data_IF_277883026424
#
_entry.id   IF_277883026424
#
_cell.length_a   1.000
_cell.length_b   1.000
_cell.length_c   1.000
_cell.angle_alpha   90.00
_cell.angle_beta   90.00
_cell.angle_gamma   90.00
#
_symmetry.space_group_name_H-M   'P 1'
#
loop_
_entity.id
_entity.type
_entity.pdbx_description
1 polymer ?
#
# COMPACT_ATOMS: atom_id res chain seq x y z
N UNK A 1 16.27 -18.09 3.15
CA UNK A 1 16.40 -16.78 3.22
C UNK A 1 15.42 -16.28 3.43
N UNK A 2 14.60 -15.69 2.20
CA UNK A 2 13.48 -14.55 1.74
C UNK A 2 12.46 -15.45 2.05
N UNK A 3 11.97 -16.35 1.28
CA UNK A 3 11.12 -17.37 1.30
C UNK A 3 10.54 -17.75 3.05
N UNK A 4 11.45 -18.10 4.31
CA UNK A 4 11.28 -18.36 5.05
C UNK A 4 10.99 -17.17 6.14
N UNK A 5 11.66 -15.58 5.52
CA UNK A 5 10.88 -14.37 6.23
C UNK A 5 9.45 -13.93 5.50
N UNK A 6 9.23 -14.72 4.44
CA UNK A 6 7.47 -14.43 3.83
C UNK A 6 6.94 -15.85 4.97
N UNK A 7 7.59 -16.70 5.13
CA UNK A 7 6.33 -17.97 5.54
C UNK A 7 6.21 -17.52 7.01
N UNK A 8 7.26 -16.28 7.88
CA UNK A 8 7.09 -15.65 9.18
C UNK A 8 5.87 -14.60 9.03
N UNK A 9 6.11 -14.03 8.24
CA UNK A 9 5.42 -12.56 7.78
C UNK A 9 3.40 -13.13 7.41
N UNK A 10 3.41 -14.26 7.02
CA UNK A 10 2.19 -15.07 6.55
C UNK A 10 2.02 -15.34 8.42
N UNK A 11 2.49 -16.16 8.91
CA UNK A 11 2.29 -16.55 10.11
C UNK A 11 1.60 -15.53 11.19
N UNK A 12 2.77 -14.13 10.88
CA UNK A 12 2.32 -12.88 12.39
C UNK A 12 1.12 -12.30 11.26
N UNK A 13 0.70 -12.24 10.20
CA UNK A 13 -0.54 -12.13 9.40
C UNK A 13 -1.88 -13.24 10.02
N UNK A 14 -1.71 -14.45 10.15
CA UNK A 14 -2.50 -15.38 10.67
C UNK A 14 -2.84 -14.93 12.39
N UNK A 15 -1.66 -14.90 13.09
CA UNK A 15 -1.99 -14.17 14.89
C UNK A 15 -3.01 -12.91 14.41
N UNK A 16 -2.56 -12.11 13.28
CA UNK A 16 -3.37 -10.61 13.04
C UNK A 16 -4.85 -10.73 13.17
N UNK A 17 -5.14 -12.02 11.96
CA UNK A 17 -6.14 -12.23 11.48
C UNK A 17 -7.24 -12.84 12.73
N UNK A 18 -6.48 -13.63 14.30
CA UNK A 18 -7.39 -14.11 14.69
C UNK A 18 -7.78 -12.94 15.43
N UNK A 19 -6.94 -11.66 15.95
CA UNK A 19 -6.85 -10.94 16.57
C UNK A 19 -7.99 -9.98 16.23
N UNK A 20 -7.99 -9.43 15.15
CA UNK A 20 -9.13 -9.08 14.13
C UNK A 20 -10.61 -9.13 14.08
N UNK A 21 -10.61 -10.65 14.47
CA UNK A 21 -11.85 -11.67 14.99
C UNK A 21 -12.78 -10.70 15.84
N UNK A 22 -12.14 -10.55 17.47
CA UNK A 22 -12.14 -9.47 18.63
C UNK A 22 -12.32 -8.24 18.35
N UNK A 23 -11.19 -8.02 17.86
CA UNK A 23 -10.62 -6.74 18.05
C UNK A 23 -10.03 -6.15 16.43
N UNK A 24 -11.08 -5.79 15.30
CA UNK A 24 -11.01 -5.65 13.91
C UNK A 24 -10.38 -4.05 14.05
N UNK A 25 -10.68 -3.19 15.13
CA UNK A 25 -10.15 -1.82 14.63
C UNK A 25 -8.38 -1.94 15.38
N UNK A 26 -8.08 -2.44 16.42
CA UNK A 26 -6.70 -2.54 16.88
C UNK A 26 -5.85 -3.36 15.80
N UNK A 27 -6.45 -4.55 14.97
CA UNK A 27 -5.83 -5.19 14.28
C UNK A 27 -5.56 -4.43 13.12
N UNK A 28 -6.40 -3.80 12.65
CA UNK A 28 -6.37 -2.91 11.28
C UNK A 28 -5.07 -1.81 11.60
N UNK A 29 -5.03 -1.70 12.60
CA UNK A 29 -4.29 -0.25 12.94
C UNK A 29 -2.63 -0.56 13.22
N UNK A 30 -2.46 -1.73 14.05
CA UNK A 30 -1.33 -2.71 14.00
C UNK A 30 -1.17 -3.00 12.15
N UNK A 31 -1.81 -3.76 11.37
CA UNK A 31 -1.71 -4.13 9.90
C UNK A 31 -0.58 -2.86 9.34
N UNK A 32 -1.55 -1.46 9.82
CA UNK A 32 -1.37 -0.54 8.84
C UNK A 32 -0.10 0.37 8.98
N UNK A 33 -0.11 0.68 10.48
CA UNK A 33 1.09 0.92 10.90
C UNK A 33 2.40 0.28 11.95
N UNK A 34 2.03 -1.11 11.68
CA UNK A 34 3.40 -1.50 11.63
C UNK A 34 3.06 -2.99 10.62
N UNK A 35 2.81 -3.71 10.42
CA UNK A 35 3.46 -5.11 9.50
C UNK A 35 3.37 -4.89 8.25
N UNK A 36 2.51 -4.00 7.57
CA UNK A 36 2.48 -3.43 6.38
C UNK A 36 4.27 -2.91 6.17
N UNK A 37 4.94 -2.21 6.77
CA UNK A 37 6.30 -1.71 6.75
C UNK A 37 7.10 -2.97 6.77
N UNK A 38 7.00 -3.60 7.49
CA UNK A 38 8.40 -5.19 7.90
C UNK A 38 8.89 -5.26 6.05
N UNK A 39 8.00 -5.74 5.32
CA UNK A 39 8.41 -6.04 3.75
C UNK A 39 8.22 -4.85 2.85
N UNK A 40 8.19 -3.05 3.25
CA UNK A 40 8.70 -2.67 2.44
C UNK A 40 10.06 -1.95 1.88
N UNK A 41 11.15 -2.39 3.49
CA UNK A 41 12.20 -2.62 2.46
C UNK A 41 12.68 -3.46 1.40
N UNK A 42 12.38 -4.60 1.53
CA UNK A 42 12.19 -6.05 0.89
C UNK A 42 11.85 -5.45 -0.40
N UNK A 43 10.97 -5.06 -0.84
CA UNK A 43 10.30 -4.69 -2.31
C UNK A 43 11.04 -3.39 -2.85
N UNK A 44 11.72 -2.52 -1.54
CA UNK A 44 12.34 -1.57 -2.13
C UNK A 44 13.91 -1.87 -3.13
N UNK A 45 14.38 -3.26 -2.42
CA UNK A 45 15.82 -3.23 -2.31
C UNK A 45 16.26 -4.36 -3.29
N UNK A 46 15.39 -5.46 -3.43
CA UNK A 46 15.54 -6.75 -4.36
C UNK A 46 14.03 -6.73 -5.33
N UNK A 47 15.09 -7.12 -6.29
CA UNK A 47 13.85 -6.48 -7.89
C UNK A 47 13.72 -8.24 -8.05
N UNK A 48 12.27 -8.18 -8.85
CA UNK A 48 12.18 -9.61 -9.49
C UNK A 48 11.23 -10.56 -8.11
N UNK A 49 10.88 -10.04 -6.94
CA UNK A 49 10.34 -10.61 -5.80
C UNK A 49 9.00 -11.15 -6.01
N UNK A 50 8.23 -10.03 -6.74
CA UNK A 50 6.89 -10.25 -6.94
C UNK A 50 5.95 -11.56 -6.54
N UNK A 51 6.72 -12.58 -7.47
CA UNK A 51 6.31 -14.19 -7.33
C UNK A 51 6.18 -14.59 -6.04
N UNK A 52 7.59 -14.33 -5.09
CA UNK A 52 7.80 -14.78 -3.61
C UNK A 52 6.85 -14.03 -2.39
N UNK A 53 6.22 -12.91 -2.66
CA UNK A 53 5.15 -12.38 -1.82
C UNK A 53 3.55 -12.81 -2.06
N UNK A 54 3.59 -13.60 -3.02
CA UNK A 54 2.04 -14.49 -3.52
C UNK A 54 1.82 -14.48 -2.07
N UNK A 55 2.51 -15.72 -1.16
CA UNK A 55 1.91 -16.32 -0.14
C UNK A 55 1.33 -15.25 0.92
N UNK A 56 2.40 -14.23 0.84
CA UNK A 56 1.69 -12.90 2.04
C UNK A 56 0.58 -12.25 1.53
N UNK A 57 0.12 -12.38 -0.09
CA UNK A 57 -0.70 -11.78 -0.24
C UNK A 57 -2.28 -12.48 -0.24
N UNK A 58 -1.94 -13.76 -0.59
CA UNK A 58 -2.76 -14.84 0.03
C UNK A 58 -3.61 -14.96 1.04
N UNK A 59 -2.74 -14.56 2.09
CA UNK A 59 -3.01 -14.81 4.03
C UNK A 59 -3.29 -13.29 3.66
N UNK A 60 -3.21 -12.25 3.45
CA UNK A 60 -3.87 -11.35 3.70
C UNK A 60 -5.33 -11.01 2.82
N UNK A 61 -5.58 -11.30 2.07
CA UNK A 61 -6.92 -11.49 1.31
C UNK A 61 -7.83 -12.96 1.71
N UNK A 62 -7.39 -13.93 1.92
CA UNK A 62 -7.51 -15.23 2.79
C UNK A 62 -8.19 -15.41 3.97
N UNK A 63 -7.32 -14.51 4.57
CA UNK A 63 -7.63 -14.93 5.94
C UNK A 63 -7.76 -13.84 6.94
N UNK A 64 -6.70 -12.68 6.72
CA UNK A 64 -6.82 -11.00 7.20
C UNK A 64 -7.90 -10.36 7.15
N UNK A 65 -8.56 -10.24 5.45
CA UNK A 65 -9.34 -9.16 5.62
C UNK A 65 -10.69 -9.56 5.57
N UNK A 66 -11.22 -11.47 5.51
CA UNK A 66 -12.51 -11.67 6.04
C UNK A 66 -12.77 -11.49 7.34
N UNK A 67 -11.31 -11.86 8.17
CA UNK A 67 -11.77 -11.46 9.65
C UNK A 67 -11.92 -10.23 10.37
N UNK A 68 -11.60 -9.19 9.36
CA UNK A 68 -11.35 -7.40 9.90
C UNK A 68 -12.71 -7.13 9.14
N UNK A 69 -13.48 -7.40 8.03
CA UNK A 69 -14.65 -7.17 7.65
C UNK A 69 -15.64 -7.90 8.07
N UNK A 70 -15.45 -9.29 8.93
CA UNK A 70 -16.51 -10.10 9.24
C UNK A 70 -17.35 -10.49 8.38
N UNK A 71 -16.84 -11.03 7.48
CA UNK A 71 -17.62 -11.64 6.49
C UNK A 71 -16.87 -13.30 6.01
N UNK A 72 -17.77 -13.56 5.88
CA UNK A 72 -17.74 -15.57 5.42
C UNK A 72 -17.79 -15.79 3.53
N UNK A 73 -17.55 -14.80 2.99
CA UNK A 73 -17.17 -14.85 1.47
C UNK A 73 -16.24 -14.12 0.52
N UNK A 74 -15.37 -14.90 0.00
CA UNK A 74 -14.30 -14.52 -0.65
C UNK A 74 -14.10 -13.37 -1.93
N UNK A 75 -13.24 -12.74 -0.62
CA UNK A 75 -13.01 -11.19 -1.35
C UNK A 75 -12.74 -11.38 -3.05
N UNK A 76 -13.79 -10.78 -3.89
CA UNK A 76 -13.39 -10.66 -5.24
C UNK A 76 -12.64 -9.96 -5.83
N UNK A 77 -11.52 -9.88 -6.75
CA UNK A 77 -10.30 -9.16 -6.98
C UNK A 77 -10.63 -7.53 -7.41
N UNK A 78 -12.24 -7.17 -7.65
CA UNK A 78 -12.59 -5.92 -7.40
C UNK A 78 -12.25 -5.36 -5.89
N UNK A 79 -12.98 -5.76 -5.59
CA UNK A 79 -12.94 -5.03 -4.02
C UNK A 79 -11.89 -5.07 -3.57
N UNK A 80 -11.06 -6.30 -3.60
CA UNK A 80 -9.22 -6.68 -3.39
C UNK A 80 -8.74 -5.28 -3.52
N UNK A 81 -8.91 -5.00 -4.95
CA UNK A 81 -8.20 -4.02 -5.22
C UNK A 81 -8.64 -1.85 -5.16
N UNK A 82 -10.38 -2.35 -4.66
CA UNK A 82 -10.71 -1.11 -4.19
C UNK A 82 -10.25 -1.11 -2.50
N UNK A 83 -9.96 -2.32 -1.61
CA UNK A 83 -9.66 -1.97 -0.31
C UNK A 83 -7.91 -2.14 -0.44
N UNK A 84 -7.18 -2.15 -0.84
CA UNK A 84 -6.26 -1.66 -1.50
C UNK A 84 -5.37 -0.03 -1.82
N UNK A 85 -6.50 0.45 -2.18
CA UNK A 85 -6.82 2.21 -2.45
C UNK A 85 -6.91 3.17 -1.13
N UNK A 86 -6.13 4.22 -1.04
CA UNK A 86 -6.36 4.73 0.43
C UNK A 86 -7.84 5.31 0.99
N UNK A 87 -7.75 5.63 2.60
CA UNK A 87 -9.46 6.27 2.40
C UNK A 87 -9.85 6.84 1.99
N UNK A 88 -9.08 8.02 1.07
CA UNK A 88 -9.89 9.25 0.86
C UNK A 88 -10.05 8.87 -0.71
N UNK A 89 -9.77 7.81 -1.42
CA UNK A 89 -10.55 7.19 -2.86
C UNK A 89 -11.75 6.02 -2.22
N UNK A 90 -12.05 6.13 -0.79
CA UNK A 90 -12.81 4.96 -0.28
C UNK A 90 -12.41 3.32 -0.54
N UNK A 91 -11.04 3.27 0.32
CA UNK A 91 -10.51 1.85 0.18
C UNK A 91 -10.06 2.19 1.63
N UNK A 92 -8.83 1.27 2.42
CA UNK A 92 -8.75 1.06 3.39
C UNK A 92 -7.30 1.52 3.62
N UNK A 93 -6.09 1.15 2.48
CA UNK A 93 -4.68 1.24 2.52
C UNK A 93 -3.93 0.18 2.40
N UNK A 94 -4.58 -1.20 2.63
CA UNK A 94 -3.90 -2.21 2.92
C UNK A 94 -3.52 -2.57 1.36
N UNK A 95 -2.44 -2.30 1.15
CA UNK A 95 -2.25 -2.76 -0.14
C UNK A 95 -1.79 -4.04 -0.84
N UNK A 96 -1.41 -4.11 -1.66
CA UNK A 96 -0.52 -5.72 -1.98
C UNK A 96 0.76 -5.70 -2.11
N UNK A 97 1.23 -6.50 -1.27
CA UNK A 97 2.74 -6.73 -1.84
C UNK A 97 3.21 -7.37 -3.12
N UNK A 98 2.67 -8.52 -3.15
CA UNK A 98 2.58 -8.80 -4.56
C UNK A 98 2.90 -7.95 -5.52
N UNK A 99 1.73 -7.06 -6.13
CA UNK A 99 1.58 -5.81 -7.21
C UNK A 99 2.23 -4.64 -6.83
N UNK A 100 2.88 -4.27 -5.44
CA UNK A 100 3.58 -3.05 -5.06
C UNK A 100 5.22 -3.66 -5.49
N UNK A 101 5.52 -4.43 -5.81
CA UNK A 101 7.31 -4.86 -5.48
C UNK A 101 7.47 -4.27 -6.45
N UNK A 102 7.30 -4.39 -7.45
CA UNK A 102 7.64 -4.00 -8.82
C UNK A 102 7.48 -2.57 -9.09
N UNK A 103 6.63 -1.71 -8.84
CA UNK A 103 6.54 0.01 -8.62
C UNK A 103 7.42 -0.14 -7.23
N UNK A 104 7.73 -0.46 -6.28
CA UNK A 104 8.48 0.35 -5.43
C UNK A 104 9.71 0.39 -5.51
N UNK A 105 10.49 -0.97 -6.19
CA UNK A 105 11.96 -1.21 -6.10
C UNK A 105 12.17 -0.48 -7.39
N UNK A 106 11.27 -0.07 -8.64
CA UNK A 106 11.37 0.85 -9.67
C UNK A 106 11.98 2.66 -9.00
N UNK A 107 10.61 2.98 -8.30
CA UNK A 107 10.61 3.45 -7.75
C UNK A 107 12.25 4.14 -6.60
N UNK A 108 12.22 3.03 -6.04
CA UNK A 108 13.60 3.58 -5.57
C UNK A 108 14.84 3.34 -6.70
N UNK A 109 14.71 2.82 -7.28
CA UNK A 109 16.11 2.75 -7.86
C UNK A 109 16.12 4.24 -8.94
N UNK A 110 14.87 4.40 -9.13
CA UNK A 110 14.22 5.90 -9.93
C UNK A 110 15.04 7.29 -9.17
N UNK A 111 14.97 7.09 -7.69
CA UNK A 111 15.20 7.92 -6.48
C UNK A 111 16.63 8.07 -6.33
N UNK A 112 17.43 6.87 -6.48
CA UNK A 112 18.81 7.16 -5.68
C UNK A 112 20.02 7.19 -7.14
N UNK A 113 18.78 7.18 -8.19
CA UNK A 113 20.05 7.24 -9.35
C UNK A 113 20.98 8.31 -9.36
N UNK A 114 20.79 9.54 -9.37
CA UNK A 114 21.86 10.26 -8.64
C UNK A 114 22.66 10.43 -8.04
N UNK A 115 22.66 9.71 -7.17
CA UNK A 115 23.58 9.09 -6.15
C UNK A 115 24.34 7.93 -6.67
N UNK A 116 23.22 6.82 -7.62
CA UNK A 116 24.49 5.89 -7.70
C UNK A 116 25.53 6.41 -8.83
N UNK A 117 25.14 7.29 -9.64
CA UNK A 117 25.68 7.66 -10.73
C UNK A 117 27.34 8.38 -10.42
N UNK A 118 27.04 9.15 -9.07
CA UNK A 118 28.12 9.89 -8.31
C UNK A 118 29.03 8.40 -7.49
N UNK A 119 28.55 7.78 -7.21
CA UNK A 119 29.18 6.88 -6.49
C UNK A 119 30.17 6.04 -7.38
N UNK A 120 29.50 5.59 -8.57
CA UNK A 120 30.32 5.28 -9.62
C UNK A 120 31.47 5.98 -10.17
N UNK A 121 31.11 7.06 -10.32
CA UNK A 121 32.32 8.30 -10.86
C UNK A 121 33.25 8.24 -9.67
N UNK A 122 33.13 8.11 -8.82
CA UNK A 122 33.69 7.81 -7.62
C UNK A 122 33.96 9.44 -6.56
N UNK A 123 33.15 10.39 -7.56
CA UNK A 123 33.11 11.87 -6.65
C UNK A 123 33.02 11.96 -5.11
N UNK A 124 34.61 12.70 -5.20
CA UNK A 124 35.06 12.88 -3.83
C UNK A 124 33.95 13.65 -2.61
N UNK A 125 33.40 14.79 -3.45
CA UNK A 125 32.49 15.66 -2.77
C UNK A 125 30.96 15.45 -2.62
N UNK A 126 30.22 14.23 -3.13
CA UNK A 126 29.42 13.45 -3.25
C UNK A 126 28.38 14.39 -3.20
N UNK A 127 28.01 15.76 -3.73
CA UNK A 127 27.18 16.01 -3.26
C UNK A 127 25.69 15.86 -3.86
N UNK A 128 24.52 15.96 -3.68
CA UNK A 128 23.59 15.78 -4.16
C UNK A 128 22.83 16.93 -3.77
N UNK A 129 21.94 17.12 -5.30
CA UNK A 129 20.59 18.53 -5.24
C UNK A 129 19.87 17.71 -4.29
N UNK A 130 20.11 17.83 -3.55
CA UNK A 130 18.44 18.50 -2.49
C UNK A 130 17.48 18.75 -2.50
N UNK A 131 17.79 19.26 -3.59
CA UNK A 131 16.23 20.33 -4.19
C UNK A 131 15.74 19.74 -5.24
N UNK A 132 16.52 19.02 -6.23
CA UNK A 132 15.98 17.56 -7.11
C UNK A 132 15.70 16.64 -6.53
N UNK A 133 16.01 16.45 -5.72
CA UNK A 133 15.88 15.25 -4.83
C UNK A 133 14.43 15.16 -4.52
N UNK A 134 14.06 16.47 -3.86
CA UNK A 134 12.57 16.76 -3.42
C UNK A 134 11.73 16.70 -4.29
N UNK A 135 11.96 17.61 -5.13
CA UNK A 135 11.11 18.00 -6.26
C UNK A 135 10.69 16.47 -6.99
N UNK A 136 11.98 15.22 -7.54
CA UNK A 136 11.54 14.21 -8.06
C UNK A 136 10.60 13.54 -6.95
N UNK A 137 10.81 13.18 -5.26
CA UNK A 137 9.61 12.93 -4.66
C UNK A 137 8.20 13.06 -4.72
N UNK A 138 8.22 14.66 -4.82
CA UNK A 138 6.80 15.38 -5.24
C UNK A 138 6.34 14.75 -6.28
N UNK A 139 7.19 14.62 -7.63
CA UNK A 139 6.87 14.01 -8.29
C UNK A 139 6.08 12.63 -8.85
N UNK A 140 6.77 12.04 -7.56
CA UNK A 140 6.32 10.24 -8.12
C UNK A 140 5.27 10.10 -6.90
N UNK A 141 4.75 11.49 -5.82
CA UNK A 141 3.99 11.15 -5.23
C UNK A 141 2.96 11.41 -6.34
N UNK A 142 3.02 12.69 -7.06
CA UNK A 142 1.55 12.87 -7.41
C UNK A 142 1.39 12.38 -8.58
N UNK A 143 2.03 11.16 -9.44
CA UNK A 143 2.50 10.24 -10.06
C UNK A 143 1.03 9.27 -9.55
N UNK A 144 1.98 8.79 -8.63
CA UNK A 144 1.46 7.75 -7.61
C UNK A 144 -0.18 7.75 -7.04
N UNK A 145 -0.57 9.25 -7.23
CA UNK A 145 -2.07 9.23 -6.66
C UNK A 145 -2.54 9.77 -7.85
N UNK A 146 -2.32 9.89 -9.07
CA UNK A 146 -2.72 9.86 -10.05
C UNK A 146 -3.22 8.30 -10.80
N UNK A 147 -2.25 7.79 -10.11
CA UNK A 147 -2.38 6.21 -11.09
C UNK A 147 -3.09 5.68 -9.53
N UNK A 148 -3.52 6.42 -8.65
CA UNK A 148 -4.88 5.70 -7.95
C UNK A 148 -5.81 6.03 -8.06
N UNK A 149 -6.24 7.40 -8.34
CA UNK A 149 -7.42 7.95 -9.20
C UNK A 149 -7.84 7.08 -10.43
N UNK A 150 -7.11 7.04 -11.46
CA UNK A 150 -7.03 5.89 -12.59
C UNK A 150 -7.86 4.63 -12.28
N UNK A 151 -7.18 3.89 -11.27
CA UNK A 151 -7.63 2.78 -11.16
C UNK A 151 -9.43 2.93 -10.22
N UNK A 152 -9.04 3.87 -9.56
CA UNK A 152 -10.89 4.13 -8.67
C UNK A 152 -12.05 4.12 -10.26
N UNK A 153 -11.06 5.36 -10.87
CA UNK A 153 -12.37 5.55 -12.52
C UNK A 153 -12.52 3.93 -12.78
N UNK A 154 -11.44 3.21 -13.35
CA UNK A 154 -11.46 2.17 -13.71
C UNK A 154 -13.28 0.78 -12.84
N UNK A 155 -12.45 0.99 -11.54
CA UNK A 155 -13.18 0.19 -10.47
C UNK A 155 -14.97 0.35 -10.51
N UNK A 156 -15.13 2.12 -10.63
CA UNK A 156 -16.33 2.40 -10.89
C UNK A 156 -17.28 2.18 -12.25
N UNK A 157 -16.47 1.71 -12.95
CA UNK A 157 -16.95 1.04 -14.09
C UNK A 157 -17.72 -0.34 -13.93
N UNK A 158 -16.76 -1.40 -13.73
CA UNK A 158 -16.74 -2.40 -12.97
C UNK A 158 -17.31 -2.93 -12.11
N UNK A 159 -17.76 -1.87 -11.25
CA UNK A 159 -18.58 -2.22 -9.91
C UNK A 159 -20.08 -2.08 -9.93
N UNK A 160 -20.67 -2.74 -9.55
CA UNK A 160 -22.25 -2.22 -9.15
C UNK A 160 -22.39 -1.28 -8.27
N UNK A 161 -23.26 -0.14 -9.09
CA UNK A 161 -24.23 0.92 -9.00
C UNK A 161 -23.94 1.24 -7.26
N UNK A 162 -24.34 0.12 -6.37
CA UNK A 162 -24.79 0.33 -4.60
C UNK A 162 -23.28 0.29 -3.97
N UNK A 163 -22.64 0.11 -4.60
CA UNK A 163 -20.69 -0.37 -4.50
C UNK A 163 -20.57 1.18 -4.79
N UNK A 164 -20.57 1.48 -5.90
CA UNK A 164 -20.01 2.99 -6.43
C UNK A 164 -20.49 4.03 -5.30
N UNK A 165 -21.90 4.56 -5.20
CA UNK A 165 -22.52 5.08 -4.03
C UNK A 165 -21.82 4.78 -2.20
N UNK A 166 -21.84 3.91 -2.06
CA UNK A 166 -21.32 3.73 -0.80
C UNK A 166 -19.48 4.50 -0.88
N UNK A 167 -19.02 3.92 -2.06
CA UNK A 167 -17.56 5.19 -1.95
C UNK A 167 -17.62 6.20 -1.79
N UNK A 168 -18.54 6.78 -2.72
CA UNK A 168 -18.74 8.29 -2.84
C UNK A 168 -19.19 8.82 -1.26
N UNK A 169 -19.42 8.03 -0.49
CA UNK A 169 -20.27 8.47 1.11
C UNK A 169 -18.94 8.19 1.57
N UNK A 170 -18.27 7.16 1.54
CA UNK A 170 -16.72 7.38 2.50
C UNK A 170 -15.52 8.20 1.73
N UNK A 171 -15.66 8.75 0.71
CA UNK A 171 -15.12 9.94 0.11
C UNK A 171 -15.28 11.46 0.65
N UNK A 172 -16.81 11.28 0.92
CA UNK A 172 -17.45 12.24 1.79
C UNK A 172 -17.24 13.04 2.73
N UNK A 173 -17.05 11.83 3.52
CA UNK A 173 -16.84 11.60 5.02
C UNK A 173 -14.96 11.95 5.46
N UNK A 174 -14.36 11.08 4.30
CA UNK A 174 -12.82 11.75 4.04
C UNK A 174 -12.34 13.08 4.21
N UNK A 175 -13.18 13.91 3.41
CA UNK A 175 -12.84 14.96 2.89
C UNK A 175 -12.99 16.23 4.59
N UNK A 176 -13.98 15.65 4.76
CA UNK A 176 -15.17 16.53 5.90
C UNK A 176 -13.86 16.66 7.14
N UNK A 177 -13.73 15.48 7.15
CA UNK A 177 -12.91 14.70 8.75
C UNK A 177 -11.27 16.01 8.42
N UNK A 178 -10.77 15.77 6.84
CA UNK A 178 -9.92 16.66 6.65
C UNK A 178 -9.47 18.16 7.10
N UNK A 179 -10.99 18.42 6.11
CA UNK A 179 -11.58 19.44 6.53
C UNK A 179 -11.64 20.53 7.98
N UNK A 180 -11.85 19.62 8.92
CA UNK A 180 -12.20 19.74 10.79
C UNK A 180 -11.02 19.87 11.13
N UNK A 181 -9.59 19.12 10.38
CA UNK A 181 -8.78 18.97 11.13
C UNK A 181 -7.90 20.23 10.29
N UNK A 182 -8.11 20.49 9.62
CA UNK A 182 -6.90 22.23 9.02
C UNK A 182 -7.96 23.68 9.64
N UNK A 183 -9.20 23.11 10.22
CA UNK A 183 -9.49 24.40 10.60
C UNK A 183 -9.64 24.75 12.87
N UNK A 184 -7.93 23.46 13.02
CA UNK A 184 -7.47 23.53 14.20
C UNK A 184 -6.27 23.95 14.52
N UNK A 185 -5.86 24.59 13.17
CA UNK A 185 -4.52 24.79 12.86
C UNK A 185 -4.12 25.81 12.73
#
# INVERSE_FOLDING_TARGET
MLEEKVSEWVKEVGVLSDIAKTEPHAAYSAFTHGLQHRWSFVKRTIPGISHLLRPLEESIRKTFLPALLKTNFVIGNDVRELLSLPPRLGGMGITSPEKMAGEENRDSIHLTRSLTEKIIAQDAKGETDQNAVLELKKTMSRNRQNAQVERLQHLKNVMPIETVKKIHIAQKRSVQLANMLAYQS
#
